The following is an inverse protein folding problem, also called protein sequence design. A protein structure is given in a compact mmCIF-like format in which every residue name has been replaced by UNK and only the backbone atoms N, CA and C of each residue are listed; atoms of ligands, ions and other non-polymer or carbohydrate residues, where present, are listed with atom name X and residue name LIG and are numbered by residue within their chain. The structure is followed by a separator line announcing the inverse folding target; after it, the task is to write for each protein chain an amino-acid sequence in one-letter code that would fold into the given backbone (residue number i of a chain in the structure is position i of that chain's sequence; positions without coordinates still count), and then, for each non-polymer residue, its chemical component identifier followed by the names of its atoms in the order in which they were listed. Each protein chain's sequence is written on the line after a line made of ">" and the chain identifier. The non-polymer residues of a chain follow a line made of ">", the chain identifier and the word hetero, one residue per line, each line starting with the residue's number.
data_IF_283057477850
#
_entry.id   IF_283057477850
#
_cell.length_a   1.000
_cell.length_b   1.000
_cell.length_c   1.000
_cell.angle_alpha   90.00
_cell.angle_beta   90.00
_cell.angle_gamma   90.00
#
_symmetry.space_group_name_H-M   'P 1'
#
loop_
_entity.id
_entity.type
_entity.pdbx_description
1 polymer ?
#
# COMPACT_ATOMS: atom_id res chain seq x y z
N UNK A 1 26.69 -8.46 -8.29
CA UNK A 1 25.30 -8.48 -9.25
C UNK A 1 24.43 -7.16 -8.90
N UNK A 2 24.48 -6.46 -10.01
CA UNK A 2 23.33 -5.02 -10.04
C UNK A 2 21.70 -5.23 -9.70
N UNK A 3 21.60 -4.77 -8.66
CA UNK A 3 20.27 -4.55 -8.48
C UNK A 3 18.83 -4.00 -8.87
N UNK A 4 19.33 -3.96 -10.09
CA UNK A 4 18.69 -3.79 -11.49
C UNK A 4 17.93 -4.81 -11.99
N UNK A 5 17.40 -5.60 -11.76
CA UNK A 5 16.36 -6.54 -12.32
C UNK A 5 15.33 -6.88 -11.28
N UNK A 6 14.24 -5.68 -11.26
CA UNK A 6 12.87 -6.33 -10.95
C UNK A 6 12.56 -7.35 -11.82
N UNK A 7 12.45 -8.22 -11.23
CA UNK A 7 11.21 -9.53 -11.55
C UNK A 7 10.31 -9.28 -11.21
N UNK A 8 9.24 -9.68 -11.92
CA UNK A 8 7.86 -9.26 -11.65
C UNK A 8 7.44 -9.73 -10.77
N UNK A 9 8.35 -11.06 -9.69
CA UNK A 9 8.47 -11.62 -8.81
C UNK A 9 8.40 -10.76 -7.16
N UNK A 10 9.41 -9.70 -7.56
CA UNK A 10 9.81 -9.11 -6.28
C UNK A 10 8.80 -7.99 -6.23
N UNK A 11 8.03 -7.79 -6.73
CA UNK A 11 7.19 -6.51 -6.63
C UNK A 11 6.11 -6.25 -5.72
N UNK A 12 6.14 -5.39 -4.88
CA UNK A 12 5.57 -5.09 -3.31
C UNK A 12 3.88 -4.70 -4.41
N UNK A 13 3.06 -5.59 -3.88
CA UNK A 13 1.61 -5.90 -4.73
C UNK A 13 1.15 -5.24 -3.76
N UNK A 14 1.35 -5.50 -2.31
CA UNK A 14 0.44 -4.66 -0.93
C UNK A 14 0.72 -4.73 0.07
N UNK A 15 0.64 -3.44 0.73
CA UNK A 15 0.84 -2.94 2.33
C UNK A 15 -0.25 -3.12 2.69
N UNK A 16 -0.44 -4.21 3.72
CA UNK A 16 -1.49 -4.74 5.01
C UNK A 16 -1.18 -4.15 6.63
N UNK A 17 -2.26 -3.61 7.02
CA UNK A 17 -2.29 -3.03 8.26
C UNK A 17 -3.21 -3.72 9.34
N UNK A 18 -4.00 -3.14 10.12
CA UNK A 18 -4.28 -3.62 11.05
C UNK A 18 -5.85 -4.30 10.37
N UNK A 19 -6.62 -5.23 10.93
CA UNK A 19 -7.72 -5.54 10.59
C UNK A 19 -8.14 -5.80 8.82
N UNK A 20 -6.70 -5.89 8.33
CA UNK A 20 -6.53 -6.62 7.14
C UNK A 20 -6.58 -7.80 6.67
N UNK A 21 -7.07 -8.43 6.02
CA UNK A 21 -7.37 -10.24 5.34
C UNK A 21 -6.56 -10.55 4.57
N UNK A 22 -6.11 -11.70 4.50
CA UNK A 22 -5.50 -12.13 3.45
C UNK A 22 -5.54 -13.47 2.86
N UNK A 23 -5.53 -14.10 2.36
CA UNK A 23 -5.59 -15.04 1.58
C UNK A 23 -7.08 -16.10 1.18
N UNK A 24 -7.87 -15.00 1.23
CA UNK A 24 -9.19 -15.25 1.01
C UNK A 24 -9.34 -15.70 -0.24
N UNK A 25 -8.80 -15.42 -1.22
CA UNK A 25 -8.97 -15.90 -2.84
C UNK A 25 -9.09 -17.19 -3.01
N UNK A 26 -8.10 -18.13 -2.25
CA UNK A 26 -8.07 -19.80 -2.43
C UNK A 26 -9.01 -20.30 -1.52
N UNK A 27 -10.07 -18.77 -1.01
CA UNK A 27 -11.15 -19.90 0.16
C UNK A 27 -11.94 -19.60 -0.96
N UNK A 28 -12.26 -18.56 -1.76
CA UNK A 28 -13.19 -18.64 -2.50
C UNK A 28 -13.36 -19.73 -4.03
N UNK A 29 -12.08 -19.36 -4.80
CA UNK A 29 -12.21 -19.82 -5.53
C UNK A 29 -10.99 -21.82 -5.93
N UNK A 30 -10.92 -21.58 -4.54
CA UNK A 30 -9.98 -23.11 -3.96
C UNK A 30 -8.93 -23.50 -4.89
N UNK A 31 -8.20 -21.98 -5.66
CA UNK A 31 -6.80 -21.75 -5.82
C UNK A 31 -5.91 -21.98 -5.00
N UNK A 32 -4.80 -21.74 -5.72
CA UNK A 32 -3.40 -21.82 -4.72
C UNK A 32 -3.09 -20.47 -4.07
N UNK A 33 -2.01 -20.11 -3.84
CA UNK A 33 -2.06 -18.96 -3.04
C UNK A 33 -1.24 -18.12 -4.28
N UNK A 34 -1.25 -16.92 -4.09
CA UNK A 34 -0.73 -16.12 -5.69
C UNK A 34 0.10 -15.10 -5.38
N UNK A 35 0.72 -14.92 -3.48
CA UNK A 35 1.59 -13.85 -3.38
C UNK A 35 1.98 -14.73 -1.91
N UNK A 36 3.41 -14.51 -1.90
CA UNK A 36 4.01 -14.28 -0.53
C UNK A 36 4.08 -13.24 -0.06
N UNK A 37 3.35 -13.04 1.65
CA UNK A 37 2.99 -12.40 2.63
C UNK A 37 4.47 -12.44 3.45
N UNK A 38 4.86 -11.16 3.82
CA UNK A 38 6.13 -10.66 4.50
C UNK A 38 6.08 -10.00 5.64
N UNK A 39 6.05 -10.31 6.77
CA UNK A 39 6.00 -9.05 7.88
C UNK A 39 7.08 -7.75 7.76
N UNK A 40 6.50 -6.53 7.79
CA UNK A 40 7.57 -5.16 7.63
C UNK A 40 7.70 -4.91 8.86
N UNK A 41 6.76 -5.56 10.11
CA UNK A 41 7.00 -5.04 11.55
C UNK A 41 6.30 -6.21 12.64
N UNK A 42 7.11 -6.08 13.83
CA UNK A 42 6.09 -6.77 14.65
C UNK A 42 4.55 -7.19 14.98
N UNK A 43 4.04 -8.10 14.44
CA UNK A 43 2.45 -8.52 14.42
C UNK A 43 1.93 -9.71 14.90
N UNK A 44 0.90 -9.58 14.96
CA UNK A 44 -0.04 -10.67 15.86
C UNK A 44 -0.96 -10.80 14.57
N UNK A 45 -0.93 -12.34 13.84
CA UNK A 45 -2.09 -12.65 12.95
C UNK A 45 -3.24 -13.66 13.83
N UNK A 46 -4.22 -13.37 13.27
CA UNK A 46 -5.53 -14.27 13.42
C UNK A 46 -5.29 -15.22 12.04
N UNK A 47 -5.01 -16.65 12.57
CA UNK A 47 -5.35 -17.82 11.37
C UNK A 47 -6.32 -18.48 11.53
N UNK A 48 -7.19 -18.49 10.72
CA UNK A 48 -8.89 -19.22 10.64
C UNK A 48 -8.38 -20.25 9.64
N UNK A 49 -8.67 -21.41 10.18
CA UNK A 49 -8.87 -22.46 8.95
C UNK A 49 -9.69 -22.05 7.77
N UNK A 50 -9.59 -22.73 6.83
CA UNK A 50 -10.24 -22.40 5.56
C UNK A 50 -11.96 -23.31 5.88
N UNK A 51 -12.09 -24.27 6.17
CA UNK A 51 -13.31 -25.16 6.24
C UNK A 51 -14.12 -24.13 7.49
N UNK A 52 -13.94 -23.89 8.63
CA UNK A 52 -14.60 -22.91 9.35
C UNK A 52 -14.63 -21.43 9.09
N UNK A 53 -14.18 -20.76 8.14
CA UNK A 53 -14.47 -19.63 7.63
C UNK A 53 -15.45 -19.86 6.49
N UNK A 54 -15.03 -20.80 5.72
CA UNK A 54 -16.62 -21.60 4.63
C UNK A 54 -17.86 -21.59 5.62
N UNK A 55 -17.87 -22.72 6.55
CA UNK A 55 -18.77 -22.59 7.91
C UNK A 55 -19.24 -21.41 7.89
N UNK A 56 -18.13 -19.87 8.69
CA UNK A 56 -18.69 -18.75 9.06
C UNK A 56 -19.96 -18.29 7.57
N UNK A 57 -19.15 -18.30 6.57
CA UNK A 57 -19.56 -17.42 5.70
C UNK A 57 -20.59 -17.74 5.37
N UNK A 58 -20.94 -19.70 4.71
CA UNK A 58 -22.27 -20.04 4.66
C UNK A 58 -23.42 -19.65 5.58
N UNK A 59 -23.23 -19.30 6.99
CA UNK A 59 -24.23 -19.29 7.89
C UNK A 59 -24.14 -17.99 8.33
N UNK A 60 -23.51 -16.86 7.91
CA UNK A 60 -23.22 -15.63 8.66
C UNK A 60 -23.23 -14.67 7.01
N UNK A 61 -24.13 -14.28 7.06
CA UNK A 61 -24.55 -13.00 5.58
C UNK A 61 -23.66 -11.62 6.14
N UNK A 62 -24.11 -11.20 7.09
CA UNK A 62 -22.94 -9.77 7.44
C UNK A 62 -21.79 -10.77 7.64
N UNK A 63 -20.85 -11.47 7.67
CA UNK A 63 -19.24 -11.98 7.79
C UNK A 63 -19.16 -11.92 5.73
N UNK A 64 -20.13 -13.09 4.90
CA UNK A 64 -19.91 -12.68 3.63
C UNK A 64 -20.16 -11.17 3.11
N UNK A 65 -20.86 -10.35 3.74
CA UNK A 65 -20.80 -8.68 2.99
C UNK A 65 -19.90 -8.19 3.65
N UNK A 66 -19.14 -8.64 4.69
CA UNK A 66 -18.05 -8.38 5.34
C UNK A 66 -16.90 -8.36 4.18
N UNK A 67 -16.34 -9.25 4.16
CA UNK A 67 -15.96 -10.02 3.05
C UNK A 67 -15.86 -9.47 1.72
N UNK A 68 -17.23 -9.61 0.98
CA UNK A 68 -16.95 -8.63 -0.06
C UNK A 68 -16.90 -6.97 0.02
N UNK A 69 -17.33 -6.55 0.66
CA UNK A 69 -16.74 -5.01 1.16
C UNK A 69 -15.59 -5.26 0.93
N UNK A 70 -14.91 -5.89 1.79
CA UNK A 70 -12.79 -5.50 1.92
C UNK A 70 -12.74 -6.37 0.27
N UNK A 71 -13.31 -7.43 -0.56
CA UNK A 71 -12.75 -7.68 -1.71
C UNK A 71 -12.89 -6.19 -2.72
N UNK A 72 -14.43 -5.81 -2.58
CA UNK A 72 -14.38 -4.37 -3.50
C UNK A 72 -13.83 -3.50 -3.25
N UNK A 73 -13.43 -2.65 -1.47
CA UNK A 73 -12.39 -1.82 -1.28
C UNK A 73 -10.81 -2.24 -2.26
N UNK A 74 -10.53 -3.50 -2.10
CA UNK A 74 -9.37 -3.84 -2.54
C UNK A 74 -8.96 -3.88 -4.36
N UNK A 75 -10.43 -4.36 -4.98
CA UNK A 75 -10.68 -4.42 -6.33
C UNK A 75 -10.34 -3.24 -6.97
N UNK A 76 -11.26 -1.97 -6.11
CA UNK A 76 -10.74 -0.55 -6.70
C UNK A 76 -9.76 0.17 -6.33
N UNK A 77 -8.79 -0.29 -5.10
CA UNK A 77 -7.02 0.54 -5.43
C UNK A 77 -6.54 -0.29 -6.60
N UNK A 78 -6.63 -1.48 -6.73
CA UNK A 78 -5.74 -2.47 -7.50
C UNK A 78 -6.15 -1.29 -9.08
N UNK A 79 -7.64 -1.55 -9.31
CA UNK A 79 -7.62 -0.30 -10.49
C UNK A 79 -7.26 0.72 -10.38
N UNK A 80 -7.12 1.64 -9.20
CA UNK A 80 -6.82 2.90 -9.21
C UNK A 80 -5.30 2.77 -9.49
N UNK A 81 -4.41 1.72 -8.50
CA UNK A 81 -3.23 1.66 -9.24
C UNK A 81 -2.72 1.45 -10.59
N UNK A 82 -3.65 0.44 -11.04
CA UNK A 82 -3.26 0.22 -12.36
C UNK A 82 -3.54 1.44 -13.17
N UNK A 83 -4.22 2.47 -13.05
CA UNK A 83 -4.60 4.10 -13.80
C UNK A 83 -3.53 4.30 -13.78
N UNK A 84 -2.74 4.69 -12.48
CA UNK A 84 -1.78 5.19 -11.91
C UNK A 84 -0.47 4.65 -12.36
N UNK A 85 -0.40 3.68 -13.06
CA UNK A 85 0.70 2.95 -13.79
C UNK A 85 0.56 2.99 -15.15
N UNK A 86 -0.53 2.73 -15.73
CA UNK A 86 -0.37 3.17 -17.03
C UNK A 86 -0.64 5.25 -17.63
N UNK A 87 -0.98 5.85 -16.70
CA UNK A 87 -0.88 7.25 -17.52
C UNK A 87 0.10 7.95 -16.53
N UNK A 88 0.66 7.63 -15.59
CA UNK A 88 1.31 8.26 -14.66
C UNK A 88 2.85 8.50 -14.81
N UNK A 89 3.47 9.43 -14.60
CA UNK A 89 5.18 9.50 -14.24
C UNK A 89 5.60 8.82 -13.17
N UNK A 90 6.86 8.46 -12.88
CA UNK A 90 7.02 8.33 -11.39
C UNK A 90 6.78 9.24 -9.95
N UNK A 91 6.96 10.42 -10.44
CA UNK A 91 6.23 11.05 -8.96
C UNK A 91 5.33 11.14 -9.11
N UNK A 92 4.27 11.01 -10.40
CA UNK A 92 2.59 10.82 -10.02
C UNK A 92 2.53 9.54 -8.76
N UNK A 93 2.87 8.87 -8.97
CA UNK A 93 2.83 7.42 -8.27
C UNK A 93 3.56 7.54 -7.39
N UNK A 94 4.29 8.11 -6.81
CA UNK A 94 5.03 8.36 -5.38
C UNK A 94 3.97 9.34 -4.91
N UNK A 95 3.73 10.35 -5.58
CA UNK A 95 2.40 11.30 -4.88
C UNK A 95 1.57 10.45 -4.58
N UNK A 96 0.58 9.76 -5.63
CA UNK A 96 -0.76 8.87 -5.01
C UNK A 96 -0.34 7.54 -3.85
N UNK A 97 1.01 7.00 -3.98
CA UNK A 97 1.61 6.13 -2.93
C UNK A 97 1.56 6.64 -1.76
N UNK A 98 1.97 7.92 -1.51
CA UNK A 98 2.10 8.48 -0.13
C UNK A 98 1.17 8.95 0.39
N UNK A 99 0.31 9.44 -0.67
CA UNK A 99 -1.70 9.82 -0.41
C UNK A 99 -2.34 8.53 0.40
N UNK A 100 -1.96 7.70 -0.13
CA UNK A 100 -2.89 5.93 0.48
C UNK A 100 -2.19 5.71 1.11
N UNK A 101 -0.57 5.61 1.50
CA UNK A 101 -0.03 5.45 2.62
C UNK A 101 -0.90 6.42 3.57
N UNK A 102 -0.65 7.50 3.88
CA UNK A 102 -1.12 8.47 4.85
C UNK A 102 -2.29 8.36 5.18
N UNK A 103 -3.53 8.08 4.46
CA UNK A 103 -5.16 7.52 4.13
C UNK A 103 -5.41 6.16 5.36
N UNK A 104 -4.40 5.56 5.32
CA UNK A 104 -4.14 4.12 5.31
C UNK A 104 -3.62 3.83 7.27
N UNK A 105 -2.04 4.77 6.89
CA UNK A 105 -1.32 4.76 8.29
C UNK A 105 -0.74 5.91 9.20
N UNK A 106 -1.68 6.98 8.13
CA UNK A 106 -1.25 8.68 8.71
C UNK A 106 -1.87 8.59 10.09
N UNK A 107 -1.58 9.78 10.57
CA UNK A 107 -1.71 10.21 12.02
C UNK A 107 -1.20 11.96 11.82
N UNK A 108 -2.37 12.11 11.58
CA UNK A 108 -2.29 13.70 11.67
C UNK A 108 -1.64 14.46 13.20
N UNK A 109 -1.15 15.47 12.46
CA UNK A 109 -0.94 16.24 14.39
C UNK A 109 -1.65 17.28 14.50
N UNK A 110 -2.41 17.32 15.59
CA UNK A 110 -3.22 18.27 15.46
C UNK A 110 -2.66 19.97 15.93
N UNK A 111 -1.53 19.85 16.13
CA UNK A 111 -1.02 21.37 16.18
C UNK A 111 -0.36 22.42 14.84
N UNK A 112 -0.03 21.03 13.77
CA UNK A 112 0.03 21.84 12.61
C UNK A 112 -0.52 21.13 11.29
N UNK A 113 -1.63 20.37 11.66
CA UNK A 113 -2.24 19.70 10.52
C UNK A 113 -1.40 19.10 9.36
N UNK A 114 -0.14 18.81 9.61
CA UNK A 114 0.52 17.68 9.05
C UNK A 114 0.35 16.31 9.50
N UNK A 115 0.22 15.48 8.41
CA UNK A 115 -0.06 14.16 8.12
C UNK A 115 1.40 13.23 8.59
N UNK A 116 1.71 12.85 9.46
CA UNK A 116 2.94 11.43 9.69
C UNK A 116 2.62 10.40 9.09
N UNK A 117 3.36 9.83 8.35
CA UNK A 117 3.48 8.44 7.87
C UNK A 117 4.54 7.56 8.62
N UNK A 118 4.08 6.59 9.20
CA UNK A 118 5.28 5.57 9.80
C UNK A 118 4.72 4.40 8.58
N UNK A 119 5.54 4.32 7.67
CA UNK A 119 5.29 3.16 6.39
C UNK A 119 5.68 2.12 6.82
N UNK A 120 7.28 2.31 7.37
CA UNK A 120 8.17 1.30 7.92
C UNK A 120 9.08 0.45 7.23
N UNK A 121 8.60 1.00 5.69
CA UNK A 121 9.64 0.75 4.16
C UNK A 121 10.70 1.00 3.98
N UNK A 122 11.78 0.03 3.76
CA UNK A 122 13.06 0.26 3.16
C UNK A 122 12.79 1.21 1.89
N UNK A 123 13.81 2.18 1.41
CA UNK A 123 13.56 2.62 -0.32
C UNK A 123 13.43 1.76 -1.06
N UNK A 124 13.68 0.60 -0.74
CA UNK A 124 13.14 -0.18 -1.75
C UNK A 124 12.33 -1.19 -2.04
N UNK A 125 11.90 -1.13 -1.10
CA UNK A 125 10.22 -1.65 -1.04
C UNK A 125 9.02 -0.36 -1.51
N UNK A 126 9.71 0.97 -1.15
CA UNK A 126 8.71 1.93 -1.41
C UNK A 126 9.17 2.04 -3.04
N UNK A 127 10.53 2.12 -3.84
CA UNK A 127 10.48 1.90 -4.92
C UNK A 127 9.81 0.34 -5.52
N UNK A 128 9.59 -0.20 -5.29
CA UNK A 128 8.83 -1.70 -5.43
C UNK A 128 7.61 -0.75 -5.70
N UNK A 129 7.04 -0.62 -4.51
CA UNK A 129 5.36 0.00 -4.34
C UNK A 129 5.17 1.12 -5.59
N UNK A 130 6.13 2.00 -5.81
CA UNK A 130 5.73 2.76 -6.76
C UNK A 130 6.42 2.39 -8.08
N UNK A 131 6.73 0.93 -8.27
CA UNK A 131 6.63 0.27 -9.32
C UNK A 131 7.90 1.36 -10.32
N UNK A 132 9.10 1.34 -9.80
CA UNK A 132 10.74 2.66 -10.37
C UNK A 132 11.65 2.04 -9.46
N UNK A 133 13.11 2.54 -10.52
CA UNK A 133 13.89 2.42 -9.55
C UNK A 133 14.20 3.08 -8.23
N UNK A 134 15.07 2.99 -7.31
CA UNK A 134 15.29 3.58 -5.92
C UNK A 134 15.99 4.55 -6.02
N UNK A 135 16.68 5.39 -7.11
CA UNK A 135 17.20 6.16 -7.32
C UNK A 135 15.99 7.46 -8.01
N UNK A 136 15.54 7.08 -9.29
CA UNK A 136 14.67 7.68 -9.76
C UNK A 136 13.31 8.33 -8.25
N UNK A 137 12.88 7.07 -7.59
CA UNK A 137 11.56 7.11 -6.27
C UNK A 137 12.59 8.52 -5.39
N UNK A 138 13.90 8.56 -5.17
CA UNK A 138 14.94 9.29 -4.24
C UNK A 138 14.57 10.36 -4.92
N UNK A 139 14.84 10.56 -6.21
CA UNK A 139 15.18 12.04 -6.78
C UNK A 139 13.86 12.32 -6.49
N UNK A 140 12.97 12.04 -6.81
CA UNK A 140 11.27 12.37 -6.88
C UNK A 140 11.04 13.38 -5.47
N UNK A 141 11.43 12.15 -3.87
CA UNK A 141 11.06 12.41 -3.00
C UNK A 141 12.03 13.67 -2.09
N UNK A 142 13.06 13.90 -3.09
CA UNK A 142 14.36 14.98 -2.61
C UNK A 142 13.00 16.04 -3.62
N UNK A 143 13.11 16.34 -4.32
CA UNK A 143 11.72 17.59 -4.96
C UNK A 143 10.76 17.43 -4.66
N UNK A 144 9.99 16.70 -3.94
CA UNK A 144 9.11 16.99 -3.32
C UNK A 144 9.64 17.30 -1.31
N UNK A 145 10.65 17.15 -0.88
CA UNK A 145 11.09 17.53 -0.35
C UNK A 145 11.65 19.30 -0.05
N UNK A 146 12.69 19.87 -1.64
CA UNK A 146 12.45 20.84 -1.61
C UNK A 146 11.59 21.83 -1.77
N UNK A 147 10.29 21.65 -2.19
CA UNK A 147 9.55 22.05 -2.69
C UNK A 147 8.52 22.14 -1.83
N UNK A 148 9.02 21.52 0.01
CA UNK A 148 8.54 21.98 1.24
C UNK A 148 6.90 20.95 1.05
N UNK A 149 6.87 20.05 0.60
CA UNK A 149 5.11 19.29 0.25
C UNK A 149 5.79 18.23 1.69
N UNK A 150 6.72 17.50 1.67
CA UNK A 150 7.07 16.48 2.49
C UNK A 150 8.23 17.11 3.07
N UNK A 151 8.22 15.90 4.82
CA UNK A 151 9.65 16.22 5.22
C UNK A 151 9.66 14.42 4.71
N UNK A 152 10.91 14.05 4.58
CA UNK A 152 11.16 12.19 4.18
C UNK A 152 12.30 12.22 5.25
N UNK A 153 12.11 10.88 6.21
CA UNK A 153 13.07 10.43 6.69
C UNK A 153 12.78 9.00 6.92
N UNK A 154 13.97 8.26 6.94
CA UNK A 154 14.16 6.12 7.17
C UNK A 154 12.67 5.91 7.26
N UNK A 155 11.92 5.23 6.68
CA UNK A 155 11.02 4.57 7.60
C UNK A 155 9.85 5.63 7.45
N UNK A 156 9.83 7.45 7.46
CA UNK A 156 8.55 8.09 8.06
C UNK A 156 8.60 9.13 6.66
N UNK A 157 7.39 9.50 6.04
CA UNK A 157 7.36 10.86 5.57
C UNK A 157 5.90 11.66 6.55
N UNK A 158 6.22 12.85 6.52
CA UNK A 158 5.70 13.94 6.76
C UNK A 158 4.98 14.62 5.82
N UNK A 159 3.76 14.61 5.67
CA UNK A 159 2.77 15.22 4.79
C UNK A 159 2.79 16.78 5.34
N UNK A 160 3.22 17.76 4.28
CA UNK A 160 2.93 19.04 4.89
C UNK A 160 1.41 19.40 3.83
N UNK A 161 2.07 19.23 2.76
CA UNK A 161 1.07 19.80 2.01
C UNK A 161 0.05 19.00 1.06
N UNK A 162 -0.84 18.29 1.62
CA UNK A 162 -1.48 17.09 0.96
C UNK A 162 -2.29 17.90 -0.57
N UNK A 163 -2.52 18.72 -0.52
CA UNK A 163 -3.44 18.97 -1.82
C UNK A 163 -2.18 19.54 -3.34
N UNK A 164 -0.97 19.90 -2.77
CA UNK A 164 -0.33 19.43 -4.02
C UNK A 164 0.22 18.23 -4.22
N UNK A 165 0.35 17.47 -3.42
CA UNK A 165 0.20 15.80 -3.43
C UNK A 165 -1.05 15.60 -4.03
N UNK A 166 -2.10 15.73 -3.94
CA UNK A 166 -2.97 15.18 -4.84
C UNK A 166 -3.06 15.65 -6.25
N UNK A 167 -2.68 17.29 -6.49
CA UNK A 167 -2.55 17.82 -7.33
C UNK A 167 -1.33 17.12 -8.68
N UNK A 168 -0.06 16.61 -7.71
CA UNK A 168 0.94 15.94 -8.41
C UNK A 168 0.20 14.39 -9.22
N UNK A 169 -0.66 13.65 -7.76
CA UNK A 169 -1.13 12.47 -8.41
C UNK A 169 -1.68 12.43 -9.72
N UNK A 170 -2.66 12.87 -9.90
CA UNK A 170 -3.84 13.51 -11.15
C UNK A 170 -2.85 13.96 -12.18
#
# INVERSE_FOLDING_TARGET
>A
TTADDLTPRDSLLWLMGPSDMFGELSLVDGGTRSTTATTVTRCSLLKTPGAQMRELVKGRHDVALAMLGRLSERLRRADDNTAHFVSGDVPSRLAYTLLDLARRFGTANPSTGHIVVRHDLTQHELAQAVGSSRETVNKALTDFAARGWIAARPKVVTIMEPEKLASRAN
#
